data_IF_533284686190
#
_entry.id   IF_533284686190
#
_cell.length_a   1.000
_cell.length_b   1.000
_cell.length_c   1.000
_cell.angle_alpha   90.00
_cell.angle_beta   90.00
_cell.angle_gamma   90.00
#
_symmetry.space_group_name_H-M   'P 1'
#
loop_
_entity.id
_entity.type
_entity.pdbx_description
1 polymer ?
#
# COMPACT_ATOMS: atom_id res chain seq x y z
N UNK A 1 4.47 -27.35 -10.24
CA UNK A 1 3.55 -26.98 -9.15
C UNK A 1 4.10 -25.40 -8.74
N UNK A 2 2.90 -24.10 -9.35
CA UNK A 2 3.12 -23.41 -9.15
C UNK A 2 3.74 -22.92 -7.04
N UNK A 3 4.63 -22.23 -7.12
CA UNK A 3 5.11 -22.34 -5.30
C UNK A 3 3.71 -21.00 -4.98
N UNK A 4 3.19 -21.32 -3.69
CA UNK A 4 2.31 -20.65 -3.17
C UNK A 4 3.24 -18.70 -3.20
N UNK A 5 2.79 -17.52 -3.04
CA UNK A 5 2.71 -16.70 -3.07
C UNK A 5 3.45 -16.44 -1.09
N UNK A 6 4.45 -15.88 -0.88
CA UNK A 6 4.96 -16.27 0.29
C UNK A 6 4.97 -14.68 0.86
N UNK A 7 3.97 -14.68 1.66
CA UNK A 7 3.41 -12.96 1.86
C UNK A 7 3.81 -12.78 3.20
N UNK A 8 5.07 -11.85 3.76
CA UNK A 8 5.08 -11.13 5.03
C UNK A 8 4.60 -9.97 5.70
N UNK A 9 3.99 -10.61 6.95
CA UNK A 9 3.12 -9.94 7.61
C UNK A 9 3.14 -9.17 8.85
N UNK A 10 3.47 -7.54 9.26
CA UNK A 10 4.25 -7.17 10.24
C UNK A 10 3.29 -6.99 10.89
N UNK A 11 3.62 -7.45 12.24
CA UNK A 11 2.54 -6.96 13.55
C UNK A 11 1.62 -5.97 13.97
N UNK A 12 2.90 -4.87 13.56
CA UNK A 12 2.26 -3.32 13.42
C UNK A 12 2.74 -3.05 15.34
N UNK A 13 1.68 -1.89 15.85
CA UNK A 13 2.06 -1.69 16.75
C UNK A 13 1.19 -2.86 18.16
N UNK A 14 2.12 -3.48 18.80
CA UNK A 14 1.98 -4.19 19.53
C UNK A 14 0.50 -4.39 20.97
N UNK A 15 0.05 -2.49 20.96
CA UNK A 15 -0.57 -1.98 21.70
C UNK A 15 -2.21 -2.00 20.98
N UNK A 16 -1.81 -2.19 19.91
CA UNK A 16 -3.20 -1.86 18.42
C UNK A 16 -3.74 -2.63 18.23
N UNK A 17 -4.56 -2.48 17.09
CA UNK A 17 -5.40 -3.68 16.51
C UNK A 17 -4.78 -4.90 15.74
N UNK A 18 -3.63 -4.40 15.22
CA UNK A 18 -2.61 -5.14 14.29
C UNK A 18 -2.66 -7.13 14.54
N UNK A 19 -2.62 -7.57 16.33
CA UNK A 19 -2.50 -8.63 16.27
C UNK A 19 -4.05 -9.65 15.87
N UNK A 20 -5.10 -8.25 16.30
CA UNK A 20 -6.49 -8.57 16.13
C UNK A 20 -7.16 -9.09 14.87
N UNK A 21 -6.45 -8.35 13.61
CA UNK A 21 -7.16 -8.77 12.52
C UNK A 21 -6.19 -9.79 12.11
N UNK A 22 -4.65 -9.98 12.26
CA UNK A 22 -4.13 -11.05 12.04
C UNK A 22 -4.45 -12.31 12.53
N UNK A 23 -4.73 -12.56 14.14
CA UNK A 23 -5.16 -13.74 14.27
C UNK A 23 -6.24 -13.86 13.77
N UNK A 24 -7.64 -13.23 13.46
CA UNK A 24 -8.90 -13.37 12.60
C UNK A 24 -8.94 -13.65 11.42
N UNK A 25 -7.69 -12.82 10.79
CA UNK A 25 -7.69 -13.20 9.15
C UNK A 25 -6.65 -14.75 9.52
N UNK A 26 -5.36 -15.23 10.32
CA UNK A 26 -5.17 -16.07 9.89
C UNK A 26 -6.02 -17.63 10.76
N UNK A 27 -6.99 -17.92 11.36
CA UNK A 27 -7.94 -18.41 11.97
C UNK A 27 -8.42 -19.28 10.83
N UNK A 28 -8.27 -18.27 9.66
CA UNK A 28 -9.52 -19.14 8.49
C UNK A 28 -8.51 -20.39 8.05
N UNK A 29 -8.74 -21.59 7.65
CA UNK A 29 -7.85 -22.18 7.17
C UNK A 29 -7.45 -22.51 5.94
N UNK A 30 -8.19 -21.67 5.06
CA UNK A 30 -8.18 -21.22 3.59
C UNK A 30 -7.14 -20.34 3.20
N UNK A 31 -6.78 -19.41 4.09
CA UNK A 31 -5.68 -18.54 3.81
C UNK A 31 -4.26 -19.22 3.49
N UNK A 32 -4.04 -20.53 4.52
CA UNK A 32 -2.82 -20.69 3.94
C UNK A 32 -3.06 -21.92 2.30
N UNK A 33 -3.82 -21.96 2.10
CA UNK A 33 -4.42 -22.45 0.60
C UNK A 33 -4.05 -21.50 -0.48
N UNK A 34 -3.93 -20.08 0.20
CA UNK A 34 -4.04 -18.99 -0.97
C UNK A 34 -2.62 -18.79 -0.78
N UNK A 35 -2.13 -18.51 0.09
CA UNK A 35 -0.73 -18.19 0.57
C UNK A 35 0.24 -18.49 1.56
N UNK A 36 1.41 -18.68 1.15
CA UNK A 36 2.50 -18.78 2.34
C UNK A 36 2.84 -17.35 3.64
N UNK A 37 1.78 -17.76 4.54
CA UNK A 37 2.08 -16.25 5.18
C UNK A 37 3.19 -16.68 6.43
N UNK A 38 3.55 -15.53 6.69
CA UNK A 38 5.20 -15.25 7.23
C UNK A 38 4.77 -14.36 8.17
N UNK A 39 4.77 -14.33 9.19
CA UNK A 39 4.22 -13.37 10.12
C UNK A 39 5.49 -13.01 11.33
N UNK A 40 5.84 -11.62 11.31
CA UNK A 40 7.02 -11.16 11.75
C UNK A 40 6.40 -10.51 13.11
N UNK A 41 6.50 -10.82 14.53
CA UNK A 41 6.39 -10.60 15.29
C UNK A 41 6.71 -11.57 16.78
N UNK A 42 5.60 -11.51 17.70
CA UNK A 42 6.18 -12.73 18.66
C UNK A 42 4.71 -13.50 19.49
N UNK A 43 4.76 -14.77 19.56
CA UNK A 43 3.74 -15.35 19.75
C UNK A 43 3.46 -15.32 20.88
N UNK A 44 4.03 -14.60 22.48
CA UNK A 44 3.33 -14.43 23.22
C UNK A 44 2.66 -13.20 23.15
N UNK A 45 3.33 -12.35 22.39
CA UNK A 45 1.81 -11.22 22.20
C UNK A 45 0.84 -11.48 21.27
N UNK A 46 0.87 -12.48 20.32
CA UNK A 46 0.07 -13.22 19.54
C UNK A 46 -1.05 -13.62 20.62
N UNK A 47 -0.49 -14.97 21.83
CA UNK A 47 -0.89 -15.05 22.66
C UNK A 47 -1.62 -14.16 24.01
N UNK A 48 -1.57 -13.11 23.51
CA UNK A 48 -1.58 -12.13 24.98
C UNK A 48 -3.30 -11.90 24.12
N UNK A 49 -3.08 -11.34 23.08
CA UNK A 49 -4.09 -10.86 22.33
C UNK A 49 -5.09 -11.66 21.95
N UNK A 50 -4.85 -13.15 21.29
CA UNK A 50 -5.78 -13.83 21.27
C UNK A 50 -6.53 -14.46 22.70
N UNK A 51 -6.07 -14.03 24.03
CA UNK A 51 -6.79 -14.31 24.99
C UNK A 51 -7.50 -13.25 25.61
N UNK A 52 -7.14 -12.12 25.25
CA UNK A 52 -8.32 -11.03 25.60
C UNK A 52 -9.47 -10.77 24.80
N UNK A 53 -8.84 -11.40 23.49
CA UNK A 53 -10.30 -10.93 22.53
C UNK A 53 -11.13 -12.06 22.53
N UNK A 54 -10.75 -13.34 22.78
CA UNK A 54 -11.30 -14.63 22.95
C UNK A 54 -11.46 -15.15 21.04
N UNK A 55 -10.19 -14.97 20.65
CA UNK A 55 -9.75 -15.42 19.39
C UNK A 55 -9.46 -16.25 19.67
N UNK A 56 -10.01 -17.50 18.23
CA UNK A 56 -9.48 -18.72 18.14
C UNK A 56 -8.01 -18.94 18.05
N UNK A 57 -7.30 -20.15 18.39
CA UNK A 57 -5.96 -21.00 18.43
C UNK A 57 -5.45 -20.50 17.18
N UNK A 58 -4.51 -19.67 16.13
CA UNK A 58 -3.77 -19.99 15.51
C UNK A 58 -2.37 -20.25 15.50
N UNK A 59 -2.21 -21.37 15.38
CA UNK A 59 -0.96 -22.80 15.62
C UNK A 59 0.19 -21.75 14.25
N UNK A 60 0.98 -21.11 15.01
CA UNK A 60 2.35 -20.61 14.41
C UNK A 60 3.85 -21.88 14.45
N UNK A 61 4.12 -22.05 13.21
CA UNK A 61 4.83 -22.65 13.03
C UNK A 61 6.06 -21.62 13.27
N UNK A 62 7.00 -21.43 14.02
CA UNK A 62 7.90 -20.99 14.55
C UNK A 62 9.59 -21.13 13.61
N UNK A 63 10.05 -20.39 12.97
CA UNK A 63 10.87 -20.53 11.88
C UNK A 63 11.84 -19.26 12.35
N UNK A 64 12.85 -19.91 11.99
CA UNK A 64 14.17 -18.59 12.37
C UNK A 64 14.41 -17.59 11.18
N UNK A 65 14.01 -18.22 9.70
CA UNK A 65 14.38 -17.50 8.60
C UNK A 65 13.51 -17.80 7.65
N UNK A 66 12.50 -16.47 6.70
CA UNK A 66 11.32 -17.18 5.80
C UNK A 66 11.81 -17.67 4.54
N UNK A 67 12.91 -18.21 4.41
CA UNK A 67 13.33 -19.32 3.46
C UNK A 67 12.94 -20.73 4.17
N UNK A 68 12.68 -20.93 5.13
CA UNK A 68 12.10 -22.26 5.86
C UNK A 68 10.74 -22.46 6.18
N UNK A 69 9.98 -21.35 5.37
CA UNK A 69 8.85 -21.17 5.76
C UNK A 69 7.98 -22.60 4.96
N UNK A 70 6.81 -23.00 6.23
CA UNK A 70 6.24 -24.42 5.59
C UNK A 70 4.79 -23.81 4.67
N UNK A 71 4.50 -24.27 3.53
CA UNK A 71 3.79 -23.58 2.69
C UNK A 71 2.05 -24.11 2.96
N UNK A 72 2.27 -24.63 4.02
CA UNK A 72 1.02 -25.76 4.55
C UNK A 72 0.60 -24.81 5.78
N UNK A 73 1.55 -24.19 6.63
CA UNK A 73 1.26 -23.47 8.06
C UNK A 73 1.41 -21.99 7.52
N UNK A 74 0.70 -21.51 9.07
CA UNK A 74 1.22 -19.79 9.28
C UNK A 74 2.37 -19.82 10.20
N UNK A 75 3.37 -19.61 9.65
CA UNK A 75 4.52 -19.01 10.07
C UNK A 75 4.94 -17.63 10.68
N UNK A 76 6.08 -17.90 11.87
CA UNK A 76 6.31 -16.53 12.55
C UNK A 76 7.74 -17.01 12.64
N UNK A 77 7.86 -15.61 12.86
CA UNK A 77 10.07 -15.17 12.78
C UNK A 77 9.75 -14.11 14.30
N UNK A 78 10.59 -14.65 15.47
CA UNK A 78 10.41 -13.61 16.05
C UNK A 78 11.34 -12.88 16.17
N UNK A 79 10.74 -11.44 16.07
CA UNK A 79 11.52 -10.20 15.65
C UNK A 79 11.20 -9.48 17.40
N UNK A 80 10.66 -9.57 18.53
CA UNK A 80 10.82 -9.06 19.61
C UNK A 80 11.11 -9.86 21.00
N UNK A 81 11.58 -9.66 21.65
CA UNK A 81 11.87 -10.11 23.41
C UNK A 81 10.34 -10.89 23.69
N UNK A 82 10.29 -11.71 24.25
CA UNK A 82 9.57 -12.25 24.86
C UNK A 82 8.94 -12.04 26.12
N UNK A 83 9.66 -10.90 26.92
CA UNK A 83 9.83 -10.66 28.09
C UNK A 83 8.80 -9.34 27.80
N UNK A 84 8.36 -8.69 26.33
CA UNK A 84 7.63 -7.79 26.08
C UNK A 84 6.34 -7.07 26.49
N UNK A 85 5.90 -5.92 27.21
CA UNK A 85 5.13 -5.26 27.62
C UNK A 85 4.24 -4.75 27.02
N UNK A 86 2.84 -5.93 26.90
CA UNK A 86 1.79 -5.36 26.22
C UNK A 86 0.83 -4.23 27.30
N UNK A 87 0.49 -2.93 26.93
CA UNK A 87 -0.70 -2.22 27.42
C UNK A 87 -1.63 -1.64 26.21
N UNK A 88 -3.05 -2.93 26.04
CA UNK A 88 -3.52 -2.30 24.83
C UNK A 88 -3.94 -0.76 25.24
N UNK A 89 -4.34 -0.05 23.72
CA UNK A 89 -4.62 1.50 23.93
C UNK A 89 -3.67 2.16 23.98
N UNK A 90 -2.55 2.05 24.57
CA UNK A 90 -1.56 2.94 25.03
C UNK A 90 -0.76 3.17 23.76
N UNK A 91 -0.18 4.16 23.65
CA UNK A 91 1.38 4.77 22.58
C UNK A 91 2.50 4.52 23.70
N UNK A 92 3.01 3.02 23.50
CA UNK A 92 4.28 3.30 24.29
C UNK A 92 5.56 3.13 23.33
N UNK A 93 6.85 3.78 23.99
CA UNK A 93 8.46 3.70 22.90
C UNK A 93 8.28 2.22 22.54
N UNK A 94 8.48 1.38 23.54
CA UNK A 94 8.49 -0.11 23.54
C UNK A 94 7.60 -0.57 22.52
N UNK A 95 6.35 -0.19 22.59
CA UNK A 95 5.24 -0.58 21.08
C UNK A 95 5.98 0.02 20.03
N UNK A 96 6.30 0.90 19.72
CA UNK A 96 7.15 1.84 18.63
C UNK A 96 8.46 0.58 18.43
N UNK A 97 9.08 0.36 19.16
CA UNK A 97 10.43 -0.11 18.76
C UNK A 97 10.19 -2.06 18.23
N UNK A 98 9.44 -1.95 19.13
CA UNK A 98 8.62 -3.45 18.37
C UNK A 98 8.16 -3.84 16.99
N UNK A 99 7.27 -2.54 16.50
CA UNK A 99 6.71 -2.33 15.16
C UNK A 99 7.84 -2.15 14.15
N UNK A 100 8.82 -1.61 14.50
CA UNK A 100 10.09 -1.01 13.84
C UNK A 100 10.76 -2.26 13.78
N UNK A 101 11.58 -3.33 14.66
CA UNK A 101 11.63 -4.32 14.84
C UNK A 101 11.31 -5.47 13.65
N UNK A 102 9.88 -5.54 13.51
CA UNK A 102 9.32 -6.65 12.68
C UNK A 102 9.24 -5.49 11.65
N UNK A 103 9.43 -4.41 10.84
CA UNK A 103 9.16 -4.05 9.83
C UNK A 103 10.28 -3.75 8.77
N UNK A 104 11.93 -4.06 10.40
CA UNK A 104 13.06 -3.82 9.43
C UNK A 104 13.11 -5.52 8.84
N UNK A 105 13.05 -6.42 9.66
CA UNK A 105 13.37 -7.68 9.32
C UNK A 105 12.53 -8.18 8.31
N UNK A 106 11.26 -7.71 8.37
CA UNK A 106 10.13 -8.35 6.96
C UNK A 106 11.29 -7.63 5.56
N UNK A 107 11.57 -6.49 5.34
CA UNK A 107 12.19 -5.47 4.90
C UNK A 107 13.58 -5.96 4.16
N UNK A 108 14.04 -6.67 5.30
CA UNK A 108 15.40 -7.33 5.18
C UNK A 108 15.16 -8.74 3.99
N UNK A 109 13.96 -9.34 4.37
CA UNK A 109 13.71 -10.75 4.08
C UNK A 109 12.84 -10.55 2.15
N UNK A 110 12.15 -9.35 2.48
CA UNK A 110 12.09 -8.58 0.72
C UNK A 110 13.01 -8.45 0.22
N UNK A 111 14.19 -7.63 0.27
CA UNK A 111 15.22 -7.68 -0.26
C UNK A 111 15.80 -8.18 -1.03
N UNK A 112 16.29 -9.61 0.49
CA UNK A 112 16.50 -10.65 0.10
C UNK A 112 15.76 -11.78 -1.09
N UNK A 113 14.62 -10.81 -0.75
CA UNK A 113 13.85 -12.23 -2.15
C UNK A 113 13.28 -13.53 -1.53
N UNK A 114 13.54 -13.48 -0.30
CA UNK A 114 12.62 -14.65 1.01
C UNK A 114 11.58 -14.13 1.10
N UNK A 115 10.59 -13.66 0.99
CA UNK A 115 9.26 -13.23 0.81
C UNK A 115 8.85 -12.30 -0.81
N UNK A 116 7.94 -12.72 -1.07
CA UNK A 116 7.38 -11.83 -2.54
C UNK A 116 6.51 -10.81 -2.17
N UNK A 117 5.55 -10.67 -1.23
CA UNK A 117 4.74 -9.24 -0.91
C UNK A 117 4.83 -9.32 1.02
N UNK A 118 4.71 -7.74 0.98
CA UNK A 118 4.83 -7.47 2.13
C UNK A 118 3.76 -6.55 2.73
N UNK A 119 2.80 -7.15 3.69
CA UNK A 119 1.24 -7.03 4.34
C UNK A 119 1.87 -5.87 5.47
N UNK A 120 1.75 -4.75 5.77
CA UNK A 120 1.92 -3.85 6.94
C UNK A 120 0.89 -4.30 7.82
N UNK A 121 0.88 -4.25 9.31
CA UNK A 121 -0.35 -4.04 9.94
C UNK A 121 0.02 -2.43 10.67
N UNK A 122 -1.21 -1.75 11.11
CA UNK A 122 -1.22 -0.86 11.79
C UNK A 122 0.09 0.07 12.77
N UNK A 123 1.03 0.84 12.83
CA UNK A 123 1.92 1.22 13.36
C UNK A 123 0.94 2.68 14.00
N UNK A 124 1.63 2.64 15.29
CA UNK A 124 1.66 4.58 16.36
C UNK A 124 2.40 5.18 15.04
N UNK A 125 2.10 6.18 15.04
CA UNK A 125 2.91 6.58 14.28
C UNK A 125 4.15 7.94 14.87
N UNK A 126 3.27 8.45 16.10
CA UNK A 126 3.99 8.67 17.28
C UNK A 126 5.26 7.64 17.75
N UNK A 127 4.62 6.77 18.16
CA UNK A 127 5.67 5.69 18.90
C UNK A 127 6.82 5.35 18.34
N UNK A 128 6.37 4.92 17.26
CA UNK A 128 7.55 4.44 16.57
C UNK A 128 8.94 5.60 15.60
N UNK A 129 8.21 6.63 15.94
CA UNK A 129 9.22 7.09 15.93
C UNK A 129 10.45 7.50 16.88
N UNK A 130 11.82 7.14 15.98
CA UNK A 130 13.26 7.44 16.24
C UNK A 130 14.16 7.73 15.61
N UNK A 131 15.33 7.61 15.92
CA UNK A 131 16.93 7.69 15.19
C UNK A 131 16.56 6.82 14.44
N UNK A 132 16.24 5.63 14.33
CA UNK A 132 15.91 4.91 13.47
C UNK A 132 14.76 4.75 12.57
N UNK A 133 13.83 5.45 12.92
CA UNK A 133 12.18 5.52 11.43
C UNK A 133 12.28 7.38 12.13
N UNK A 134 13.12 7.49 11.32
CA UNK A 134 12.27 9.48 10.78
C UNK A 134 11.50 9.47 9.34
N UNK A 135 10.40 8.42 9.72
CA UNK A 135 9.12 8.64 8.58
C UNK A 135 8.42 9.25 8.54
N UNK A 136 6.84 9.44 7.76
CA UNK A 136 5.52 9.85 8.01
C UNK A 136 5.23 8.50 8.00
N UNK A 137 5.57 7.76 7.44
CA UNK A 137 4.77 6.49 7.47
C UNK A 137 5.47 5.35 6.65
N UNK A 138 4.99 3.93 6.77
CA UNK A 138 5.35 2.88 5.78
C UNK A 138 6.04 3.50 4.67
N UNK A 139 4.55 3.87 3.84
CA UNK A 139 5.34 4.21 2.26
C UNK A 139 6.93 4.90 1.81
N UNK A 140 7.09 6.03 2.99
CA UNK A 140 8.29 6.80 2.72
C UNK A 140 9.34 6.02 3.28
N UNK A 141 9.05 5.35 4.24
CA UNK A 141 10.20 3.86 4.88
C UNK A 141 10.77 3.12 4.02
N UNK A 142 9.44 2.35 3.30
CA UNK A 142 9.63 1.15 2.45
C UNK A 142 10.51 1.40 0.93
N UNK A 143 10.08 3.44 0.72
CA UNK A 143 10.61 3.44 -1.00
C UNK A 143 12.02 3.70 -0.73
N UNK A 144 12.32 4.49 0.57
CA UNK A 144 13.88 4.36 0.91
C UNK A 144 14.58 3.03 0.94
N UNK A 145 14.29 2.36 1.99
CA UNK A 145 14.35 0.79 2.05
C UNK A 145 14.82 0.27 0.69
N UNK A 146 13.60 -0.13 0.15
CA UNK A 146 13.14 -0.79 -0.82
C UNK A 146 13.12 -0.58 -2.36
N UNK A 147 13.27 0.93 -2.59
CA UNK A 147 13.16 1.42 -3.76
C UNK A 147 14.31 1.72 -4.65
N UNK A 148 15.60 0.83 -4.04
CA UNK A 148 16.39 1.74 -5.05
C UNK A 148 16.71 2.66 -6.14
N UNK A 149 16.57 3.58 -5.04
CA UNK A 149 16.57 5.19 -6.01
C UNK A 149 15.11 5.16 -6.99
N UNK A 150 13.80 4.03 -6.77
CA UNK A 150 12.65 4.48 -7.67
C UNK A 150 12.10 4.98 -6.62
N UNK A 151 10.51 5.77 -7.29
CA UNK A 151 9.59 6.42 -6.12
C UNK A 151 8.29 5.01 -6.18
N UNK A 152 7.92 5.56 -5.27
CA UNK A 152 6.32 4.76 -4.48
C UNK A 152 5.53 5.63 -5.46
N UNK A 153 4.40 4.43 -5.64
CA UNK A 153 2.96 5.33 -6.05
C UNK A 153 2.10 4.43 -4.98
N UNK A 154 1.49 4.94 -4.69
CA UNK A 154 0.15 4.97 -3.76
C UNK A 154 -1.25 4.25 -4.72
N UNK A 155 -1.77 2.87 -4.85
CA UNK A 155 -2.22 2.60 -5.42
C UNK A 155 -3.48 1.93 -4.72
N UNK A 156 -4.94 3.13 -4.75
CA UNK A 156 -6.23 1.67 -4.29
C UNK A 156 -6.84 1.33 -5.06
N UNK A 157 -7.26 -0.12 -4.80
CA UNK A 157 -7.98 -1.35 -6.02
C UNK A 157 -9.24 -1.45 -5.09
N UNK A 158 -9.74 -2.16 -5.75
CA UNK A 158 -10.78 -3.53 -6.10
C UNK A 158 -10.96 -4.22 -7.32
N UNK A 159 -11.80 -4.88 -7.23
CA UNK A 159 -12.19 -6.25 -8.14
C UNK A 159 -12.02 -5.02 -9.63
N UNK A 160 -12.54 -4.14 -9.49
CA UNK A 160 -12.54 -3.39 -11.22
C UNK A 160 -12.18 -2.60 -11.17
N UNK A 161 -11.42 -1.85 -10.45
CA UNK A 161 -10.72 -0.12 -10.27
C UNK A 161 -9.16 -0.28 -10.08
N UNK A 162 -8.65 0.04 -10.19
CA UNK A 162 -7.32 1.01 -10.20
C UNK A 162 -6.85 2.50 -10.03
N UNK A 163 -6.87 3.01 -9.02
CA UNK A 163 -6.87 4.26 -9.05
C UNK A 163 -5.16 4.25 -8.07
N UNK A 164 -4.58 5.37 -8.94
CA UNK A 164 -2.66 5.58 -8.81
C UNK A 164 -3.37 7.12 -7.91
N UNK A 165 -2.39 7.73 -7.01
CA UNK A 165 -2.22 9.29 -6.82
C UNK A 165 -1.10 9.64 -7.40
N UNK A 166 -1.28 11.04 -7.63
CA UNK A 166 -0.01 11.71 -8.04
C UNK A 166 0.28 12.61 -7.23
N UNK A 167 -0.27 12.97 -6.21
CA UNK A 167 0.03 13.59 -4.63
C UNK A 167 -0.74 12.79 -3.56
N UNK A 168 -0.06 12.87 -2.44
CA UNK A 168 -0.50 12.63 -1.23
C UNK A 168 0.24 12.90 0.09
N UNK A 169 -0.62 13.02 1.16
CA UNK A 169 0.38 13.56 2.13
C UNK A 169 0.39 15.73 2.21
N UNK A 170 -0.23 16.05 1.43
CA UNK A 170 0.28 17.43 1.18
C UNK A 170 -1.00 18.19 1.58
N UNK A 171 -0.57 19.35 1.96
CA UNK A 171 -2.01 20.64 2.58
C UNK A 171 -2.54 20.69 1.42
N UNK A 172 -4.16 21.11 1.22
CA UNK A 172 -5.00 21.44 -0.13
C UNK A 172 -4.45 22.42 -0.50
N UNK A 173 -3.46 23.46 0.12
CA UNK A 173 -3.61 25.02 -0.67
C UNK A 173 -1.76 24.49 -1.16
N UNK A 174 -1.12 23.39 -1.57
CA UNK A 174 -0.20 22.74 -1.69
C UNK A 174 -0.44 22.52 -3.13
N UNK A 175 -1.09 21.68 -3.26
CA UNK A 175 -1.91 20.17 -4.03
C UNK A 175 -1.44 21.09 -5.70
N UNK A 176 -1.93 22.71 -5.88
CA UNK A 176 -1.19 22.87 -7.49
C UNK A 176 -0.09 23.05 -7.66
N UNK A 177 0.72 22.98 -6.26
CA UNK A 177 2.28 23.19 -6.64
C UNK A 177 3.08 22.15 -6.95
N UNK A 178 2.03 21.07 -6.19
CA UNK A 178 2.85 19.86 -6.70
C UNK A 178 2.64 18.98 -8.09
N UNK A 179 1.62 19.39 -8.00
CA UNK A 179 1.05 18.94 -10.04
C UNK A 179 1.81 19.72 -11.09
N UNK A 180 3.08 18.71 -11.08
CA UNK A 180 3.50 19.77 -12.05
C UNK A 180 3.55 18.45 -13.22
N UNK A 181 3.99 19.00 -14.57
CA UNK A 181 3.74 17.72 -15.79
C UNK A 181 5.12 16.56 -15.55
N UNK A 182 6.13 17.14 -14.92
CA UNK A 182 7.29 16.25 -15.01
C UNK A 182 6.83 14.89 -13.60
N UNK A 183 6.12 15.52 -12.76
CA UNK A 183 5.33 14.86 -11.68
C UNK A 183 4.17 13.66 -12.35
N UNK A 184 3.58 13.97 -13.12
CA UNK A 184 2.01 13.41 -13.57
C UNK A 184 2.66 12.43 -14.63
N UNK A 185 4.19 12.63 -15.65
CA UNK A 185 4.66 11.90 -15.99
C UNK A 185 5.20 10.82 -15.39
N UNK A 186 6.38 11.12 -14.44
CA UNK A 186 7.05 10.19 -13.39
C UNK A 186 5.75 9.19 -12.65
N UNK A 187 4.61 9.42 -12.19
CA UNK A 187 3.66 8.97 -11.85
C UNK A 187 2.87 7.86 -12.53
N UNK A 188 2.96 8.42 -14.16
CA UNK A 188 2.25 7.49 -15.26
C UNK A 188 3.06 6.35 -15.36
N UNK A 189 4.24 6.82 -15.73
CA UNK A 189 5.35 5.50 -15.80
C UNK A 189 5.50 4.40 -15.11
N UNK A 190 5.40 5.08 -14.05
CA UNK A 190 5.79 3.84 -12.54
C UNK A 190 4.28 2.79 -12.86
N UNK A 191 3.13 3.54 -12.80
CA UNK A 191 1.41 2.89 -12.96
C UNK A 191 1.92 2.29 -14.24
N UNK A 192 2.28 2.70 -15.51
CA UNK A 192 2.10 1.59 -16.39
C UNK A 192 2.78 0.46 -16.00
N UNK A 193 4.53 0.51 -15.76
CA UNK A 193 4.95 -0.16 -15.37
C UNK A 193 3.88 -1.26 -14.59
N UNK A 194 3.84 -1.00 -13.07
CA UNK A 194 2.76 -1.71 -12.33
C UNK A 194 2.12 -2.30 -12.99
N UNK A 195 0.85 -1.81 -13.57
CA UNK A 195 -0.35 -2.44 -14.34
C UNK A 195 0.38 -3.37 -15.52
N UNK A 196 1.47 -3.74 -16.12
CA UNK A 196 2.15 -4.39 -16.87
C UNK A 196 2.61 -5.61 -16.08
N UNK A 197 3.95 -5.03 -14.88
CA UNK A 197 4.23 -6.34 -14.38
C UNK A 197 3.37 -6.97 -13.23
N UNK A 198 2.61 -5.93 -12.07
CA UNK A 198 2.20 -6.74 -11.04
C UNK A 198 0.51 -6.92 -11.29
N UNK A 199 -0.27 -6.15 -12.06
CA UNK A 199 -1.29 -7.09 -12.77
C UNK A 199 -1.95 -7.84 -14.02
N UNK A 200 -0.22 -7.91 -14.58
CA UNK A 200 -0.32 -8.63 -15.78
C UNK A 200 -1.27 -8.29 -16.93
N UNK A 201 -1.43 -6.54 -17.15
CA UNK A 201 -2.52 -6.13 -17.56
C UNK A 201 -1.12 -5.79 -19.31
N UNK A 202 -1.93 -6.27 -20.13
CA UNK A 202 -1.02 -6.27 -21.82
C UNK A 202 -1.30 -5.46 -22.27
N UNK A 203 -2.07 -4.15 -22.32
CA UNK A 203 -2.05 -3.35 -22.60
C UNK A 203 -2.80 -1.87 -21.85
N UNK A 204 -2.24 -1.16 -20.69
CA UNK A 204 -2.76 -0.20 -19.85
C UNK A 204 -3.47 0.59 -20.56
N UNK A 205 -4.57 0.79 -20.25
CA UNK A 205 -5.52 2.28 -20.61
C UNK A 205 -5.73 2.58 -19.46
N UNK A 206 -4.40 3.90 -19.11
CA UNK A 206 -5.05 5.28 -17.88
C UNK A 206 -5.43 6.63 -18.41
N UNK A 207 -7.01 6.32 -17.68
CA UNK A 207 -7.41 7.42 -17.29
C UNK A 207 -7.09 8.61 -16.57
N UNK A 208 -6.63 9.99 -17.54
CA UNK A 208 -6.16 11.00 -16.29
C UNK A 208 -7.50 11.95 -16.12
N UNK A 209 -7.65 11.93 -14.23
CA UNK A 209 -8.41 13.12 -14.16
C UNK A 209 -7.74 14.05 -13.69
N UNK A 210 -8.86 14.92 -14.39
CA UNK A 210 -8.69 16.59 -13.84
C UNK A 210 -8.58 17.24 -12.30
N UNK A 211 -7.98 18.32 -12.05
CA UNK A 211 -7.01 18.78 -10.97
C UNK A 211 -8.99 19.74 -10.55
N UNK A 212 -9.14 20.13 -11.28
CA UNK A 212 -10.25 21.36 -11.27
C UNK A 212 -11.61 20.66 -10.94
N UNK A 213 -12.93 21.06 -10.51
CA UNK A 213 -14.10 20.80 -10.96
C UNK A 213 -14.27 21.40 -12.88
N UNK A 214 -15.19 20.08 -12.93
CA UNK A 214 -15.43 20.58 -14.52
C UNK A 214 -14.41 20.50 -15.99
N UNK A 215 -13.55 19.83 -15.40
CA UNK A 215 -11.69 19.89 -15.99
C UNK A 215 -11.41 21.65 -15.98
N UNK A 216 -11.74 22.36 -15.42
CA UNK A 216 -10.91 23.97 -15.58
C UNK A 216 -11.89 24.24 -16.09
N UNK A 217 -13.28 24.34 -16.94
CA UNK A 217 -14.04 24.99 -17.84
C UNK A 217 -13.18 25.74 -18.91
N UNK A 218 -12.60 25.35 -19.76
CA UNK A 218 -11.59 26.01 -20.33
C UNK A 218 -10.72 27.15 -20.14
N UNK A 219 -10.69 26.85 -19.10
CA UNK A 219 -9.71 28.13 -17.97
C UNK A 219 -10.56 28.91 -16.91
N UNK A 220 -11.78 28.74 -17.07
CA UNK A 220 -13.02 29.70 -15.86
C UNK A 220 -12.23 29.52 -14.57
N UNK A 221 -11.93 27.58 -14.34
CA UNK A 221 -12.12 27.53 -13.41
C UNK A 221 -10.95 26.72 -12.69
N UNK A 222 -9.84 27.43 -13.56
CA UNK A 222 -8.01 27.30 -13.56
C UNK A 222 -7.54 26.65 -14.73
N UNK A 223 -6.52 26.46 -15.11
CA UNK A 223 -5.71 26.52 -16.73
C UNK A 223 -4.95 25.41 -16.22
N UNK A 224 -4.21 24.46 -15.30
CA UNK A 224 -3.82 23.02 -14.60
C UNK A 224 -4.00 21.97 -15.69
N UNK A 225 -5.46 22.09 -16.43
CA UNK A 225 -5.32 20.89 -17.30
C UNK A 225 -5.11 21.52 -18.55
N UNK A 226 -4.96 22.70 -18.69
CA UNK A 226 -4.28 23.26 -20.02
C UNK A 226 -2.94 23.46 -20.54
N UNK A 227 -2.22 24.00 -19.14
CA UNK A 227 -0.90 24.40 -19.56
C UNK A 227 -0.02 23.05 -18.52
N UNK A 228 -0.87 21.96 -17.81
CA UNK A 228 -0.13 20.89 -17.22
C UNK A 228 -0.54 19.52 -17.77
N UNK A 229 -1.85 19.52 -17.31
CA UNK A 229 -2.32 18.09 -17.30
C UNK A 229 -2.64 17.47 -18.90
N UNK A 230 -3.03 18.30 -19.85
CA UNK A 230 -2.98 17.86 -21.53
C UNK A 230 -1.71 17.83 -21.68
N UNK A 231 -0.22 18.63 -21.42
CA UNK A 231 0.63 18.38 -21.65
C UNK A 231 1.41 16.99 -21.10
N UNK A 232 1.08 16.91 -20.38
CA UNK A 232 1.62 15.48 -19.84
C UNK A 232 0.75 14.42 -20.52
N UNK A 233 -0.40 14.34 -20.74
CA UNK A 233 -1.08 13.44 -21.47
C UNK A 233 0.03 12.73 -22.77
N UNK A 234 -0.08 14.61 -23.48
CA UNK A 234 0.41 14.55 -25.35
C UNK A 234 1.83 13.50 -24.89
N UNK A 235 2.57 13.73 -24.00
CA UNK A 235 4.34 13.65 -23.79
C UNK A 235 4.22 11.92 -23.47
N UNK A 236 3.32 11.74 -22.40
CA UNK A 236 2.84 10.08 -22.37
C UNK A 236 2.74 9.22 -23.40
N UNK A 237 1.36 10.08 -24.32
CA UNK A 237 0.84 8.94 -25.34
C UNK A 237 2.59 9.15 -26.60
N UNK A 238 3.31 9.99 -26.58
CA UNK A 238 4.15 10.43 -27.25
C UNK A 238 4.89 9.05 -26.94
N UNK A 239 5.85 9.14 -25.79
CA UNK A 239 5.82 7.70 -25.23
C UNK A 239 5.77 6.19 -25.32
N UNK A 240 4.70 6.50 -26.37
CA UNK A 240 3.85 4.94 -26.21
C UNK A 240 2.86 4.25 -24.76
N UNK A 241 2.67 5.56 -24.06
CA UNK A 241 1.22 5.00 -23.33
C UNK A 241 -0.08 5.23 -23.76
N UNK A 242 -0.66 4.31 -23.19
CA UNK A 242 -2.45 4.95 -23.47
C UNK A 242 -2.91 5.74 -22.94
N UNK A 243 -2.95 6.81 -22.50
CA UNK A 243 -3.63 8.11 -21.25
C UNK A 243 -4.15 8.98 -22.35
N UNK A 244 -5.63 8.80 -21.52
CA UNK A 244 -6.96 9.49 -21.75
C UNK A 244 -7.12 10.55 -20.80
N UNK A 245 -8.07 11.44 -21.81
CA UNK A 245 -8.66 12.73 -20.57
C UNK A 245 -7.90 14.60 -21.05
N UNK A 246 -7.97 15.27 -20.07
CA UNK A 246 -8.33 14.89 -18.44
C UNK A 246 -9.72 14.91 -18.31
N UNK A 247 -10.42 13.97 -17.73
CA UNK A 247 -11.42 13.96 -17.09
C UNK A 247 -12.01 14.38 -16.64
N UNK A 248 -13.13 15.12 -15.88
CA UNK A 248 -13.59 15.77 -15.05
C UNK A 248 -14.03 14.51 -13.80
N UNK A 249 -13.62 14.76 -12.82
CA UNK A 249 -13.91 13.72 -11.70
C UNK A 249 -15.22 13.66 -11.54
N UNK A 250 -16.18 14.69 -11.51
CA UNK A 250 -17.75 14.62 -11.53
C UNK A 250 -18.49 14.11 -12.40
N UNK A 251 -18.49 14.09 -13.28
CA UNK A 251 -18.64 13.30 -14.47
C UNK A 251 -17.79 11.50 -15.01
N UNK A 252 -17.14 11.21 -14.50
CA UNK A 252 -16.13 10.38 -14.86
C UNK A 252 -17.06 8.78 -14.31
N UNK A 253 -18.47 8.83 -13.24
CA UNK A 253 -18.91 7.82 -13.16
C UNK A 253 -19.99 7.13 -14.13
N UNK A 254 -19.25 7.34 -15.11
CA UNK A 254 -20.62 6.72 -16.75
C UNK A 254 -19.94 5.07 -16.88
N UNK A 255 -20.98 4.37 -16.71
CA UNK A 255 -20.27 2.75 -16.87
C UNK A 255 -19.48 2.45 -18.28
N UNK A 256 -19.39 3.59 -18.85
CA UNK A 256 -18.68 3.00 -20.22
C UNK A 256 -17.71 3.62 -20.24
N UNK A 257 -17.00 4.65 -19.74
CA UNK A 257 -15.79 4.43 -19.54
C UNK A 257 -15.07 3.63 -18.40
N UNK A 258 -15.39 3.34 -17.72
CA UNK A 258 -15.00 2.16 -17.01
C UNK A 258 -15.30 0.89 -16.94
N UNK A 259 -15.67 0.14 -18.14
CA UNK A 259 -15.93 -0.96 -18.98
C UNK A 259 -14.64 -1.27 -19.87
N UNK A 260 -14.37 -0.17 -20.98
CA UNK A 260 -13.50 -0.04 -21.56
C UNK A 260 -12.19 0.08 -21.39
N UNK A 261 -11.87 0.74 -20.87
CA UNK A 261 -10.36 0.85 -20.09
C UNK A 261 -10.45 0.30 -18.68
N UNK A 262 -8.66 -0.52 -19.05
CA UNK A 262 -8.35 -0.83 -17.57
C UNK A 262 -8.32 0.19 -16.84
N UNK A 263 -9.26 0.95 -16.20
CA UNK A 263 -9.35 1.99 -15.70
C UNK A 263 -8.37 2.40 -14.45
N UNK A 264 -7.39 3.11 -15.04
CA UNK A 264 -6.46 3.60 -14.11
C UNK A 264 -6.19 4.87 -14.05
N UNK A 265 -7.02 5.45 -12.77
CA UNK A 265 -7.10 6.86 -12.47
C UNK A 265 -5.68 7.19 -11.92
N UNK A 266 -5.06 8.59 -12.32
CA UNK A 266 -4.57 9.25 -11.98
C UNK A 266 -5.12 10.45 -11.11
N UNK A 267 -5.41 10.09 -9.76
CA UNK A 267 -6.48 10.94 -9.16
C UNK A 267 -5.05 11.79 -8.36
N UNK A 268 -5.63 13.26 -8.74
CA UNK A 268 -5.10 14.43 -8.24
C UNK A 268 -5.78 14.87 -6.46
N UNK A 269 -6.89 14.20 -6.41
CA UNK A 269 -7.63 14.76 -5.15
C UNK A 269 -8.07 13.92 -3.51
N UNK A 270 -8.39 15.34 -3.42
CA UNK A 270 -8.84 15.55 -1.60
C UNK A 270 -10.08 14.69 -0.99
N UNK A 271 -10.81 14.25 -1.90
CA UNK A 271 -11.93 14.07 -1.88
C UNK A 271 -13.03 13.31 -2.39
N UNK A 272 -13.17 11.94 -2.86
CA UNK A 272 -13.96 11.14 -2.69
C UNK A 272 -14.41 9.48 -2.38
N UNK A 273 -14.26 9.60 -0.85
CA UNK A 273 -14.33 8.08 -0.34
C UNK A 273 -15.90 7.15 -0.63
N UNK A 274 -16.45 8.06 -1.64
CA UNK A 274 -17.77 7.63 -1.84
C UNK A 274 -18.28 6.16 -3.13
N UNK A 275 -16.78 6.61 -3.96
CA UNK A 275 -16.09 5.02 -4.77
C UNK A 275 -16.17 4.24 -4.59
N UNK A 276 -15.35 3.76 -2.90
CA UNK A 276 -15.31 2.66 -2.39
C UNK A 276 -16.36 1.65 -2.03
N UNK A 277 -17.62 2.75 -2.30
CA UNK A 277 -18.75 1.88 -1.10
C UNK A 277 -20.24 1.49 -2.42
N UNK A 278 -19.66 0.92 -3.52
CA UNK A 278 -20.68 0.21 -4.28
C UNK A 278 -20.09 -0.98 -5.05
#
# INVERSE_FOLDING_TARGET
MKCKIKVGITQGDINGVGYEVILKTLSDPHIVELCTPVVYGSAKVAAYHRKALDIPAVNFNIISDASAADENKVNLITCVDDDVKVEIGKATAIGGEAAYAALERAAADMEAGSIDVLLTAPINKHAIQSDKFDFPGHTEYLERRLGNGQKALMILLNDTLRVALVSGHVPVSKVSSVVTKETILEKLQIFEQSLRQDFCVVKPRIAVLALNPHAGDDGLLGTEEIEIIKPAIQEANAKGMLCFGPYPADGFSEPDIIVNSTVCWLCITIKDWRLSRR
#
